data_IF_234079715629
#
_entry.id   IF_234079715629
#
_cell.length_a   1.000
_cell.length_b   1.000
_cell.length_c   1.000
_cell.angle_alpha   90.00
_cell.angle_beta   90.00
_cell.angle_gamma   90.00
#
_symmetry.space_group_name_H-M   'P 1'
#
loop_
_entity.id
_entity.type
_entity.pdbx_description
1 polymer ?
#
# COMPACT_ATOMS: atom_id res chain seq x y z
N UNK A 1 -47.98 72.91 -59.22
CA UNK A 1 -49.22 72.95 -58.66
C UNK A 1 -49.06 70.87 -58.47
N UNK A 2 -48.75 70.37 -57.58
CA UNK A 2 -49.26 70.26 -55.89
C UNK A 2 -50.21 68.94 -55.88
N UNK A 3 -50.42 68.32 -55.20
CA UNK A 3 -49.16 67.55 -53.77
C UNK A 3 -50.18 66.08 -53.47
N UNK A 4 -49.50 65.31 -52.57
CA UNK A 4 -49.95 63.71 -52.53
C UNK A 4 -51.01 63.68 -51.36
N UNK A 5 -50.56 62.70 -50.90
CA UNK A 5 -50.69 60.94 -51.02
C UNK A 5 -51.87 60.05 -50.25
N UNK A 6 -51.61 58.88 -50.69
CA UNK A 6 -51.90 57.76 -49.35
C UNK A 6 -51.97 56.54 -50.35
N UNK A 7 -51.74 55.04 -49.67
CA UNK A 7 -51.16 54.53 -48.41
C UNK A 7 -49.72 53.43 -48.49
N UNK A 8 -49.82 52.94 -47.23
CA UNK A 8 -48.15 51.85 -47.32
C UNK A 8 -48.74 50.62 -46.98
N UNK A 9 -47.58 50.03 -47.69
CA UNK A 9 -47.51 48.58 -46.93
C UNK A 9 -46.12 47.65 -47.57
N UNK A 10 -45.24 47.79 -46.44
CA UNK A 10 -44.09 47.36 -46.83
C UNK A 10 -44.80 45.41 -47.02
N UNK A 11 -43.56 45.01 -47.43
CA UNK A 11 -43.89 43.50 -47.71
C UNK A 11 -41.97 42.96 -46.93
N UNK A 12 -42.38 42.80 -46.01
CA UNK A 12 -40.72 42.48 -45.23
C UNK A 12 -40.37 40.82 -45.92
N UNK A 13 -39.39 40.95 -46.46
CA UNK A 13 -38.85 39.66 -46.77
C UNK A 13 -38.25 38.79 -45.43
N UNK A 14 -39.41 37.54 -45.12
CA UNK A 14 -38.63 36.54 -44.16
C UNK A 14 -37.68 35.59 -44.51
N UNK A 15 -36.13 36.24 -43.71
CA UNK A 15 -35.11 35.65 -44.06
C UNK A 15 -35.28 33.78 -43.29
N UNK A 16 -35.37 32.64 -44.08
CA UNK A 16 -35.15 31.74 -43.57
C UNK A 16 -34.08 31.68 -42.59
N UNK A 17 -33.59 31.34 -41.23
CA UNK A 17 -32.65 30.82 -40.88
C UNK A 17 -32.25 29.72 -40.64
N UNK A 18 -31.39 28.91 -41.46
CA UNK A 18 -31.01 27.58 -41.84
C UNK A 18 -30.46 27.15 -39.97
N UNK A 19 -31.24 26.84 -39.05
CA UNK A 19 -30.85 26.27 -38.13
C UNK A 19 -29.66 25.07 -37.85
N UNK A 20 -28.58 25.46 -37.68
CA UNK A 20 -27.28 24.55 -37.60
C UNK A 20 -27.76 23.49 -36.16
N UNK A 21 -27.96 22.04 -36.42
CA UNK A 21 -28.34 21.19 -35.73
C UNK A 21 -26.81 21.03 -34.97
N UNK A 22 -26.24 21.31 -33.97
CA UNK A 22 -24.76 20.88 -34.00
C UNK A 22 -25.07 19.67 -33.16
N UNK A 23 -24.85 18.67 -34.07
CA UNK A 23 -24.24 17.45 -33.67
C UNK A 23 -23.62 17.48 -32.26
N UNK A 24 -24.07 17.01 -31.21
CA UNK A 24 -23.40 16.90 -29.98
C UNK A 24 -22.47 15.26 -30.10
N UNK A 25 -20.88 15.58 -30.77
CA UNK A 25 -19.97 14.33 -30.66
C UNK A 25 -20.09 14.39 -28.98
N UNK A 26 -20.57 13.64 -28.56
CA UNK A 26 -20.38 13.01 -27.07
C UNK A 26 -18.77 12.86 -26.98
N UNK A 27 -17.38 13.28 -26.38
CA UNK A 27 -16.83 12.83 -26.31
C UNK A 27 -16.93 11.61 -25.68
N UNK A 28 -16.27 10.34 -26.18
CA UNK A 28 -16.57 8.92 -24.94
C UNK A 28 -15.90 9.83 -23.20
N UNK A 29 -16.49 9.09 -22.58
CA UNK A 29 -15.86 9.95 -20.64
C UNK A 29 -14.91 8.85 -21.14
N UNK A 30 -13.35 9.71 -21.00
CA UNK A 30 -12.29 8.72 -20.52
C UNK A 30 -12.29 7.97 -19.28
N UNK A 31 -12.31 6.36 -20.07
CA UNK A 31 -11.92 5.79 -18.66
C UNK A 31 -10.68 6.71 -17.99
N UNK A 32 -11.44 6.61 -16.62
CA UNK A 32 -10.17 7.75 -15.79
C UNK A 32 -9.07 7.04 -15.03
N UNK A 33 -8.95 5.49 -15.12
CA UNK A 33 -7.84 4.74 -14.27
C UNK A 33 -6.81 4.42 -15.27
N UNK A 34 -5.59 4.30 -14.71
CA UNK A 34 -4.28 4.16 -15.56
C UNK A 34 -4.84 2.88 -16.43
N UNK A 35 -3.73 3.08 -17.23
CA UNK A 35 -3.29 1.90 -18.45
C UNK A 35 -2.85 0.70 -17.72
N UNK A 36 -3.40 -0.26 -18.64
CA UNK A 36 -2.71 -1.74 -18.28
C UNK A 36 -1.76 -1.93 -19.40
N UNK A 37 -0.69 -2.44 -19.29
CA UNK A 37 0.20 -3.12 -20.76
C UNK A 37 -0.75 -3.94 -21.48
N UNK A 38 -1.76 -4.97 -20.99
CA UNK A 38 -2.93 -5.04 -22.21
C UNK A 38 -3.60 -4.47 -22.88
N UNK A 39 -3.34 -3.22 -22.75
CA UNK A 39 -4.63 -1.88 -23.56
C UNK A 39 -5.27 -1.47 -22.58
N UNK A 40 -5.63 -2.80 -21.51
CA UNK A 40 -7.16 -2.45 -21.06
C UNK A 40 -6.98 -0.87 -19.32
N UNK A 41 -7.90 -1.03 -19.04
CA UNK A 41 -7.97 0.24 -17.92
C UNK A 41 -8.34 -0.46 -16.46
N UNK A 42 -7.50 0.04 -15.61
CA UNK A 42 -7.15 -0.29 -14.36
C UNK A 42 -8.43 0.67 -13.85
N UNK A 43 -9.71 -0.27 -12.55
CA UNK A 43 -10.27 0.43 -11.77
C UNK A 43 -10.31 -0.15 -10.43
N UNK A 44 -10.58 0.87 -9.69
CA UNK A 44 -10.00 0.29 -8.22
C UNK A 44 -11.55 -0.92 -7.71
N UNK A 45 -10.81 -1.54 -6.92
CA UNK A 45 -11.13 -2.70 -6.03
C UNK A 45 -10.75 -2.84 -4.87
N UNK A 46 -11.46 -3.58 -3.63
CA UNK A 46 -10.84 -4.40 -2.76
C UNK A 46 -10.32 -5.56 -3.15
N UNK A 47 -9.14 -5.74 -2.87
CA UNK A 47 -8.43 -7.21 -2.78
C UNK A 47 -8.51 -8.13 -2.24
N UNK A 48 -8.93 -8.91 -2.38
CA UNK A 48 -9.66 -10.12 -0.96
C UNK A 48 -8.29 -11.78 -1.55
N UNK A 49 -7.50 -11.85 -0.21
CA UNK A 49 -6.61 -12.82 -0.39
C UNK A 49 -5.66 -12.61 -1.36
N UNK A 50 -5.09 -11.46 -1.46
CA UNK A 50 -3.95 -10.74 -2.47
C UNK A 50 -2.92 -11.56 -1.94
N UNK A 51 -1.99 -12.36 -2.97
CA UNK A 51 -0.44 -12.78 -2.62
C UNK A 51 0.43 -11.86 -2.64
N UNK A 52 0.97 -11.44 -1.54
CA UNK A 52 1.81 -10.46 -0.95
C UNK A 52 3.47 -11.16 -0.94
N UNK A 53 3.30 -12.06 -0.90
CA UNK A 53 5.04 -13.18 -0.77
C UNK A 53 5.95 -12.23 -1.51
N UNK A 54 5.89 -12.13 -3.05
CA UNK A 54 7.01 -11.24 -3.77
C UNK A 54 7.31 -9.90 -2.99
N UNK A 55 6.32 -8.86 -2.28
CA UNK A 55 7.15 -8.11 -1.98
C UNK A 55 7.40 -8.18 -0.42
N UNK A 56 6.80 -8.64 -0.04
CA UNK A 56 7.35 -8.88 1.37
C UNK A 56 8.59 -10.13 1.95
N UNK A 57 8.74 -10.88 0.76
CA UNK A 57 9.69 -12.20 0.89
C UNK A 57 9.55 -12.89 1.71
N UNK A 58 8.28 -13.18 1.99
CA UNK A 58 7.91 -14.65 2.85
C UNK A 58 6.23 -14.52 2.63
N UNK A 59 5.95 -15.56 2.86
CA UNK A 59 4.34 -16.06 2.78
C UNK A 59 3.49 -14.95 3.48
N UNK A 60 2.89 -14.19 2.22
CA UNK A 60 1.97 -12.99 3.15
C UNK A 60 0.94 -13.15 2.41
N UNK A 61 -0.43 -12.18 2.58
CA UNK A 61 -1.66 -11.96 2.24
C UNK A 61 -1.99 -10.65 2.35
N UNK A 62 -3.22 -9.95 1.41
CA UNK A 62 -3.58 -9.09 1.77
C UNK A 62 -5.08 -9.48 1.96
N UNK A 63 -5.38 -8.85 2.51
CA UNK A 63 -7.52 -9.20 2.85
C UNK A 63 -8.18 -7.96 2.66
N UNK A 64 -8.53 -7.64 2.50
CA UNK A 64 -9.55 -6.16 2.25
C UNK A 64 -8.75 -4.91 1.44
N UNK A 65 -7.07 -5.20 1.06
CA UNK A 65 -6.77 -3.79 0.55
C UNK A 65 -6.41 -3.35 -0.54
N UNK A 66 -6.80 -2.13 -0.71
CA UNK A 66 -7.31 -0.79 -1.94
C UNK A 66 -6.15 -1.47 -2.85
N UNK A 67 -6.72 -1.69 -3.70
CA UNK A 67 -6.23 -1.85 -5.07
C UNK A 67 -6.92 -1.69 -6.89
N UNK A 68 -6.09 -1.79 -7.73
CA UNK A 68 -6.69 -2.10 -8.73
C UNK A 68 -7.13 -3.23 -9.60
N UNK A 69 -7.64 -3.18 -10.07
CA UNK A 69 -7.99 -4.65 -11.04
C UNK A 69 -8.09 -3.83 -12.47
N UNK A 70 -7.78 -4.76 -13.69
CA UNK A 70 -7.68 -4.54 -15.26
C UNK A 70 -8.99 -4.94 -15.93
N UNK A 71 -9.64 -4.09 -16.25
CA UNK A 71 -11.35 -4.57 -16.50
C UNK A 71 -11.13 -5.78 -17.81
N UNK A 72 -9.92 -5.59 -18.89
CA UNK A 72 -9.70 -6.43 -19.77
C UNK A 72 -8.94 -7.66 -19.42
N UNK A 73 -7.94 -7.63 -18.56
CA UNK A 73 -7.02 -9.01 -18.31
C UNK A 73 -7.22 -9.31 -16.78
N UNK A 74 -7.97 -8.41 -15.89
CA UNK A 74 -8.27 -9.02 -14.39
C UNK A 74 -6.79 -8.40 -13.67
N UNK A 75 -5.94 -8.31 -14.52
CA UNK A 75 -4.64 -8.24 -13.74
C UNK A 75 -4.55 -7.51 -12.63
N UNK A 76 -4.01 -7.44 -11.12
CA UNK A 76 -4.10 -6.55 -10.05
C UNK A 76 -2.92 -6.11 -10.04
N UNK A 77 -3.49 -4.60 -9.20
CA UNK A 77 -2.33 -3.96 -8.87
C UNK A 77 -2.38 -3.21 -7.75
N UNK A 78 -1.22 -3.03 -6.52
CA UNK A 78 -1.19 -2.28 -5.91
C UNK A 78 -0.85 -0.75 -5.57
N UNK A 79 -1.49 0.29 -4.85
CA UNK A 79 -0.52 1.45 -5.24
C UNK A 79 1.07 1.71 -4.03
N UNK A 80 2.06 2.51 -4.57
CA UNK A 80 2.82 2.11 -3.58
C UNK A 80 3.03 2.23 -2.09
N UNK A 81 1.77 2.69 -2.01
CA UNK A 81 1.50 3.57 -0.57
C UNK A 81 0.88 2.50 -0.08
N UNK A 82 0.02 1.51 -0.57
CA UNK A 82 -0.53 0.21 0.08
C UNK A 82 0.79 -0.65 0.53
N UNK A 83 1.40 -0.82 -0.62
CA UNK A 83 2.50 -1.55 -0.54
C UNK A 83 3.51 -1.31 0.88
N UNK A 84 4.05 0.15 1.02
CA UNK A 84 4.75 0.93 2.21
C UNK A 84 3.98 0.68 3.61
N UNK A 85 2.81 0.83 3.08
CA UNK A 85 2.04 0.10 4.53
C UNK A 85 2.02 -0.99 4.87
N UNK A 86 1.30 -2.12 3.98
CA UNK A 86 1.30 -3.46 4.42
C UNK A 86 2.64 -3.86 4.84
N UNK A 87 3.58 -3.56 3.91
CA UNK A 87 5.24 -3.98 4.58
C UNK A 87 5.65 -3.92 5.97
N UNK A 88 4.81 -2.30 6.53
CA UNK A 88 5.48 -1.70 7.74
C UNK A 88 4.52 -2.96 8.84
N UNK A 89 2.75 -3.00 8.76
CA UNK A 89 2.08 -3.75 9.42
C UNK A 89 2.40 -5.34 9.60
N UNK A 90 2.77 -5.85 8.51
CA UNK A 90 3.48 -7.46 8.80
C UNK A 90 5.04 -7.17 9.38
N UNK A 91 5.69 -6.45 9.61
CA UNK A 91 6.89 -5.70 10.37
C UNK A 91 6.54 -5.91 11.74
N UNK A 92 5.23 -5.37 12.22
CA UNK A 92 4.81 -5.05 13.57
C UNK A 92 4.32 -5.73 13.70
N UNK A 93 3.54 -7.05 12.96
CA UNK A 93 2.85 -7.87 13.78
C UNK A 93 4.09 -9.11 13.80
N UNK A 94 4.39 -9.36 12.99
CA UNK A 94 6.58 -10.04 13.44
C UNK A 94 6.79 -9.68 14.64
N UNK A 95 6.82 -8.37 15.02
CA UNK A 95 7.17 -8.10 16.35
C UNK A 95 6.29 -8.54 17.47
N UNK A 96 5.16 -8.50 17.28
CA UNK A 96 3.91 -8.88 18.38
C UNK A 96 3.94 -10.34 18.08
N UNK A 97 4.06 -10.94 17.57
CA UNK A 97 4.17 -12.75 17.64
C UNK A 97 4.54 -13.00 19.29
N UNK A 98 3.75 -14.39 19.86
CA UNK A 98 4.45 -14.34 21.02
C UNK A 98 5.14 -15.41 21.30
N UNK A 99 5.77 -15.87 20.09
CA UNK A 99 6.72 -17.19 19.93
C UNK A 99 8.10 -16.38 19.55
N UNK A 100 9.15 -17.06 19.61
CA UNK A 100 10.56 -16.64 18.99
C UNK A 100 10.73 -16.31 18.07
N UNK A 101 10.92 -15.71 17.07
CA UNK A 101 11.02 -15.24 15.88
C UNK A 101 12.06 -16.40 14.52
N UNK A 102 11.23 -16.63 13.77
CA UNK A 102 12.23 -17.55 13.09
C UNK A 102 13.24 -17.32 12.35
N UNK A 103 13.78 -17.94 11.36
CA UNK A 103 14.97 -17.41 10.12
C UNK A 103 14.11 -16.04 9.27
N UNK A 104 13.28 -16.66 8.92
CA UNK A 104 12.49 -15.99 7.67
C UNK A 104 11.93 -14.56 8.61
N UNK A 105 11.69 -14.50 9.72
CA UNK A 105 11.48 -13.19 10.48
C UNK A 105 12.23 -12.25 10.84
N UNK A 106 13.19 -12.83 11.43
CA UNK A 106 14.83 -12.36 12.42
C UNK A 106 15.33 -11.48 10.72
N UNK A 107 15.13 -12.13 9.73
CA UNK A 107 15.79 -11.34 8.12
C UNK A 107 14.58 -10.51 7.50
N UNK A 108 13.66 -10.76 7.86
CA UNK A 108 12.32 -9.63 7.55
C UNK A 108 12.82 -8.22 8.45
N UNK A 109 12.62 -8.35 10.08
CA UNK A 109 12.45 -7.56 10.55
C UNK A 109 14.10 -6.41 10.25
N UNK A 110 15.50 -7.55 9.40
CA UNK A 110 16.58 -6.89 9.42
C UNK A 110 16.42 -5.69 8.36
N UNK A 111 15.62 -6.60 7.23
CA UNK A 111 15.95 -5.89 6.00
C UNK A 111 14.41 -4.67 6.32
N UNK A 112 14.19 -4.70 7.07
CA UNK A 112 12.55 -3.71 6.98
C UNK A 112 13.24 -2.44 7.62
N UNK A 113 14.24 -2.48 8.13
CA UNK A 113 15.46 -1.34 8.81
C UNK A 113 16.84 -0.83 7.83
N UNK A 114 16.28 -1.63 6.64
CA UNK A 114 17.09 -1.55 5.70
C UNK A 114 18.83 -1.79 6.11
N UNK A 115 19.54 -2.45 6.79
CA UNK A 115 20.52 -2.68 7.18
C UNK A 115 21.15 -4.16 7.26
N UNK A 116 22.67 -4.22 6.90
CA UNK A 116 23.26 -5.38 6.92
C UNK A 116 23.37 -6.42 7.43
N UNK A 117 23.64 -7.36 7.84
CA UNK A 117 23.93 -8.29 8.98
C UNK A 117 24.84 -7.78 10.12
N UNK A 118 26.10 -7.38 9.39
CA UNK A 118 27.12 -6.75 10.17
C UNK A 118 26.78 -5.82 11.02
N UNK A 119 26.01 -4.96 10.06
CA UNK A 119 25.81 -3.83 11.31
C UNK A 119 24.23 -4.06 12.07
N UNK A 120 23.66 -4.47 12.02
CA UNK A 120 22.89 -5.44 12.70
C UNK A 120 23.76 -5.96 13.79
N UNK A 121 24.61 -6.88 14.05
CA UNK A 121 25.74 -7.27 14.93
C UNK A 121 26.30 -6.44 15.96
N UNK A 122 26.86 -5.48 15.02
CA UNK A 122 27.38 -3.91 15.53
C UNK A 122 26.17 -3.57 16.19
N UNK A 123 25.12 -3.23 16.37
CA UNK A 123 24.24 -2.86 17.48
C UNK A 123 23.52 -3.71 17.85
N UNK A 124 24.09 -4.84 18.05
CA UNK A 124 23.51 -6.10 18.98
C UNK A 124 24.31 -6.17 19.93
N UNK A 125 26.07 -5.58 19.60
CA UNK A 125 27.43 -5.97 20.63
C UNK A 125 27.39 -7.70 20.15
N UNK A 126 27.15 -8.48 19.05
CA UNK A 126 27.72 -9.66 18.67
C UNK A 126 28.21 -10.27 17.46
N UNK A 127 29.15 -11.54 17.45
CA UNK A 127 29.38 -11.47 16.22
C UNK A 127 28.49 -11.62 14.67
N UNK A 128 29.07 -11.24 13.52
CA UNK A 128 28.19 -11.41 12.19
C UNK A 128 27.92 -12.81 12.15
N UNK A 129 28.29 -13.89 12.46
CA UNK A 129 28.53 -15.53 12.42
C UNK A 129 26.84 -15.57 13.24
N UNK A 130 26.60 -14.97 14.12
CA UNK A 130 25.55 -15.25 15.21
C UNK A 130 24.03 -14.72 14.22
N UNK A 131 23.85 -13.80 13.18
CA UNK A 131 23.15 -13.05 12.94
C UNK A 131 23.02 -13.97 11.85
N UNK A 132 23.88 -14.56 11.22
CA UNK A 132 23.92 -15.37 9.52
C UNK A 132 23.28 -16.74 10.20
N UNK A 133 23.78 -17.64 11.06
CA UNK A 133 23.13 -18.59 11.65
C UNK A 133 21.76 -18.14 12.06
N UNK A 134 20.88 -17.23 12.42
CA UNK A 134 19.73 -17.38 13.03
C UNK A 134 18.70 -17.44 11.84
N UNK A 135 19.24 -16.31 10.86
CA UNK A 135 18.86 -15.96 9.54
C UNK A 135 18.72 -17.19 8.29
N UNK A 136 19.86 -18.49 8.85
CA UNK A 136 19.84 -19.23 7.92
C UNK A 136 18.91 -20.80 8.07
N UNK A 137 18.62 -20.37 9.62
CA UNK A 137 18.50 -21.64 9.92
C UNK A 137 19.18 -22.55 10.91
N UNK A 138 19.93 -22.16 11.03
CA UNK A 138 21.92 -22.79 11.49
C UNK A 138 21.67 -23.22 12.98
N UNK A 139 21.22 -21.98 13.34
CA UNK A 139 20.62 -22.08 15.08
C UNK A 139 19.48 -21.51 14.98
N UNK A 140 18.97 -21.75 16.37
CA UNK A 140 17.65 -20.56 16.76
C UNK A 140 18.36 -19.43 17.42
N UNK A 141 17.70 -18.05 17.04
CA UNK A 141 17.98 -16.93 18.02
C UNK A 141 17.46 -17.50 19.39
N UNK A 142 18.39 -16.39 20.53
CA UNK A 142 18.35 -17.16 21.93
C UNK A 142 17.18 -16.31 22.16
N UNK A 143 16.44 -16.23 23.56
CA UNK A 143 15.19 -15.38 24.00
C UNK A 143 16.18 -13.80 23.82
N UNK A 144 16.76 -13.65 24.30
CA UNK A 144 17.38 -12.37 24.76
C UNK A 144 17.95 -11.77 23.45
N UNK A 145 18.31 -12.04 22.46
CA UNK A 145 18.51 -11.36 20.67
C UNK A 145 17.41 -11.67 20.19
N UNK A 146 16.31 -12.53 20.53
CA UNK A 146 14.88 -12.38 20.05
C UNK A 146 14.21 -11.01 20.22
N UNK A 147 14.07 -10.32 21.88
CA UNK A 147 13.87 -9.09 22.58
C UNK A 147 14.55 -8.01 21.98
N UNK A 148 16.17 -7.88 22.08
CA UNK A 148 16.66 -7.01 21.40
C UNK A 148 16.33 -6.55 19.71
N UNK A 149 16.46 -7.95 19.08
CA UNK A 149 15.83 -7.31 17.37
C UNK A 149 14.42 -6.65 17.41
N UNK A 150 13.66 -6.99 18.61
CA UNK A 150 12.18 -6.76 18.50
C UNK A 150 12.36 -4.99 18.77
N UNK A 151 12.88 -5.06 19.62
CA UNK A 151 13.02 -3.56 20.45
C UNK A 151 14.10 -2.61 19.28
N UNK A 152 15.34 -3.00 18.40
CA UNK A 152 15.44 -2.36 17.44
C UNK A 152 14.17 -1.85 16.67
N UNK A 153 13.68 -2.84 16.10
CA UNK A 153 12.60 -3.02 14.81
C UNK A 153 11.34 -1.50 15.08
N UNK A 154 11.24 -1.79 16.34
CA UNK A 154 10.38 -1.03 17.44
C UNK A 154 10.94 0.72 16.76
N UNK A 155 11.76 0.78 17.77
CA UNK A 155 12.50 2.00 17.35
C UNK A 155 12.80 2.41 16.26
N UNK A 156 13.18 1.67 15.21
CA UNK A 156 13.35 1.90 13.78
C UNK A 156 11.82 2.13 13.06
N UNK A 157 10.92 1.65 13.85
CA UNK A 157 9.72 2.02 13.27
C UNK A 157 9.12 3.45 13.22
N UNK A 158 9.57 3.84 14.46
CA UNK A 158 8.94 5.40 14.92
C UNK A 158 9.36 6.39 13.50
N UNK A 159 10.67 6.39 13.14
CA UNK A 159 10.47 6.84 11.82
C UNK A 159 10.06 6.76 10.60
N UNK A 160 8.92 5.48 10.35
CA UNK A 160 8.66 5.38 9.40
C UNK A 160 7.63 6.59 8.59
N UNK A 161 8.06 6.99 7.69
CA UNK A 161 6.88 8.07 6.65
C UNK A 161 5.84 7.30 6.10
N UNK A 162 5.70 6.23 5.59
CA UNK A 162 4.88 5.37 5.71
C UNK A 162 3.41 4.97 6.27
N UNK A 163 3.36 5.60 7.44
CA UNK A 163 2.50 5.19 8.32
C UNK A 163 1.83 7.00 9.00
N UNK A 164 1.00 7.32 9.01
CA UNK A 164 0.74 8.90 9.31
C UNK A 164 0.87 8.35 11.28
N UNK A 165 1.55 9.44 12.09
CA UNK A 165 2.26 9.41 12.92
C UNK A 165 1.28 9.18 14.25
N UNK A 166 -0.25 9.39 14.54
CA UNK A 166 -1.12 8.91 14.99
C UNK A 166 -1.33 7.49 14.85
N UNK A 167 -1.25 6.89 13.91
CA UNK A 167 -1.49 5.40 13.79
C UNK A 167 -0.19 4.74 14.27
N UNK A 168 0.77 5.44 14.11
CA UNK A 168 2.43 5.10 14.59
C UNK A 168 2.35 5.03 16.16
N UNK A 169 1.98 5.89 16.70
CA UNK A 169 1.78 5.89 17.98
C UNK A 169 1.04 5.35 18.86
N UNK A 170 -0.36 4.77 18.19
CA UNK A 170 -1.32 3.54 18.59
C UNK A 170 -0.35 2.18 18.65
N UNK A 171 0.26 1.88 17.46
CA UNK A 171 0.89 1.15 17.06
C UNK A 171 1.96 0.58 18.11
N UNK A 172 2.79 1.55 18.56
CA UNK A 172 4.16 1.96 19.16
C UNK A 172 3.16 1.06 20.61
N UNK A 173 2.26 1.90 21.10
CA UNK A 173 1.85 1.44 22.40
C UNK A 173 1.33 -0.04 22.75
N UNK A 174 0.62 -0.67 21.93
CA UNK A 174 0.47 -1.47 21.38
C UNK A 174 1.67 -2.57 21.34
N UNK A 175 2.46 -2.47 20.59
CA UNK A 175 4.25 -3.23 20.45
C UNK A 175 4.68 -3.68 21.56
N UNK A 176 4.83 -1.87 22.62
CA UNK A 176 5.49 -2.18 23.86
C UNK A 176 4.98 -2.80 25.20
N UNK A 177 3.65 -2.99 24.55
CA UNK A 177 3.01 -3.83 26.01
C UNK A 177 3.30 -5.75 25.36
N UNK A 178 3.62 -5.39 24.48
CA UNK A 178 4.04 -7.02 24.22
C UNK A 178 5.03 -7.48 23.87
N UNK A 179 6.24 -6.61 24.10
CA UNK A 179 7.55 -6.73 24.69
C UNK A 179 8.04 -6.57 26.22
N UNK A 180 7.12 -7.07 27.28
CA UNK A 180 7.44 -6.71 28.48
C UNK A 180 8.10 -8.11 28.76
N UNK A 181 8.03 -9.01 28.13
CA UNK A 181 9.01 -10.21 28.70
C UNK A 181 9.54 -10.91 27.58
N UNK A 182 10.87 -11.61 28.38
CA UNK A 182 11.83 -12.41 27.20
C UNK A 182 11.38 -13.42 26.77
N UNK A 183 10.98 -14.50 25.76
CA UNK A 183 10.02 -15.15 25.05
C UNK A 183 10.97 -16.44 25.28
N UNK A 184 10.45 -17.44 25.80
CA UNK A 184 11.19 -18.89 26.00
C UNK A 184 10.68 -19.72 25.37
N UNK A 185 9.82 -19.73 24.50
CA UNK A 185 9.21 -20.48 23.31
C UNK A 185 9.75 -20.83 22.94
N UNK A 186 10.56 -22.14 21.72
CA UNK A 186 11.20 -22.30 21.03
C UNK A 186 10.27 -20.99 19.62
N UNK A 187 11.23 -21.05 18.57
CA UNK A 187 10.45 -20.74 17.49
C UNK A 187 10.03 -21.70 16.31
N UNK A 188 8.41 -21.54 15.91
CA UNK A 188 7.83 -22.67 15.51
C UNK A 188 8.73 -23.08 14.23
N UNK A 189 8.54 -24.16 13.81
CA UNK A 189 9.22 -25.24 13.16
C UNK A 189 9.04 -24.73 11.48
N UNK A 190 7.77 -24.60 11.28
CA UNK A 190 7.56 -23.67 9.88
C UNK A 190 7.11 -21.85 10.18
N UNK A 191 7.58 -20.83 9.56
CA UNK A 191 6.69 -19.94 9.29
C UNK A 191 5.72 -19.37 9.39
N UNK A 192 4.96 -19.06 10.43
CA UNK A 192 3.11 -18.79 9.76
C UNK A 192 3.11 -17.72 8.44
N UNK A 193 2.00 -17.63 8.11
CA UNK A 193 1.23 -17.04 6.96
C UNK A 193 1.06 -15.53 7.48
N UNK A 194 1.69 -14.59 7.27
CA UNK A 194 1.10 -13.46 7.65
C UNK A 194 -0.07 -12.71 6.40
N UNK A 195 -0.93 -11.90 7.22
CA UNK A 195 -2.22 -11.39 6.82
C UNK A 195 -2.31 -10.09 7.31
N UNK A 196 -2.47 -9.49 6.79
CA UNK A 196 -2.55 -7.99 6.70
C UNK A 196 -4.25 -7.28 6.31
N UNK A 197 -5.16 -7.14 7.09
CA UNK A 197 -6.54 -7.08 6.98
C UNK A 197 -7.33 -6.10 6.88
N UNK A 198 -8.35 -5.86 6.35
CA UNK A 198 -9.43 -4.54 5.74
C UNK A 198 -9.39 -3.68 7.58
N UNK A 199 -8.99 -4.47 8.94
CA UNK A 199 -9.06 -3.66 9.90
C UNK A 199 -7.83 -2.79 9.93
N UNK A 200 -6.38 -3.20 9.54
CA UNK A 200 -5.35 -2.27 9.26
C UNK A 200 -5.75 -1.44 8.14
N UNK A 201 -5.90 -1.48 7.50
CA UNK A 201 -6.07 -0.57 6.26
C UNK A 201 -6.74 0.78 7.04
N UNK A 202 -7.99 0.49 8.13
CA UNK A 202 -9.03 1.14 8.57
C UNK A 202 -8.32 1.89 9.35
N UNK A 203 -7.36 1.33 10.31
CA UNK A 203 -6.26 2.09 10.89
C UNK A 203 -5.60 3.44 10.62
N UNK A 204 -5.51 3.57 9.02
CA UNK A 204 -5.34 5.00 8.45
C UNK A 204 -5.96 6.09 8.08
N UNK A 205 -5.57 7.05 8.25
CA UNK A 205 -6.75 8.39 8.32
C UNK A 205 -7.80 7.99 6.75
N UNK A 206 -8.73 8.72 5.93
CA UNK A 206 -9.83 8.59 4.89
C UNK A 206 -9.18 9.21 4.09
N UNK A 207 -8.01 10.18 4.41
CA UNK A 207 -8.01 11.47 3.61
C UNK A 207 -6.44 10.67 3.10
N UNK A 208 -5.47 9.41 4.22
CA UNK A 208 -4.41 9.05 3.12
C UNK A 208 -5.25 7.77 1.84
N UNK A 209 -6.24 7.23 2.36
CA UNK A 209 -7.07 6.18 1.06
C UNK A 209 -7.30 7.12 0.21
N UNK A 210 -7.71 8.17 0.64
CA UNK A 210 -8.31 8.96 -1.32
C UNK A 210 -7.00 9.40 -2.12
N UNK A 211 -5.84 9.75 -1.21
CA UNK A 211 -4.79 9.89 -1.86
C UNK A 211 -4.17 8.91 -2.87
N UNK A 212 -4.46 7.47 -2.42
CA UNK A 212 -4.31 6.25 -3.22
C UNK A 212 -5.11 6.33 -4.27
N UNK A 213 -6.41 6.35 -4.40
CA UNK A 213 -7.23 6.23 -5.10
C UNK A 213 -7.04 7.16 -6.86
N UNK A 214 -6.18 8.35 -6.27
CA UNK A 214 -6.08 9.81 -7.48
C UNK A 214 -5.09 9.95 -7.77
N UNK A 215 -3.87 9.10 -7.07
CA UNK A 215 -2.05 9.44 -7.60
C UNK A 215 -2.05 7.89 -8.59
N UNK A 216 -1.43 8.62 -9.55
CA UNK A 216 -1.12 7.55 -10.88
C UNK A 216 -0.10 6.29 -9.96
N UNK A 217 0.01 4.83 -9.97
CA UNK A 217 0.88 4.67 -9.69
C UNK A 217 2.27 4.62 -10.27
N UNK A 218 3.20 4.76 -8.87
CA UNK A 218 4.25 4.53 -9.78
C UNK A 218 4.87 3.16 -10.34
N UNK A 219 4.72 2.77 -11.55
CA UNK A 219 5.66 1.26 -12.00
C UNK A 219 6.88 1.55 -11.52
N UNK A 220 7.28 0.62 -10.59
CA UNK A 220 8.50 -0.04 -10.00
C UNK A 220 8.33 -1.25 -11.44
N UNK A 221 9.22 -1.46 -12.38
CA UNK A 221 9.55 -2.00 -13.00
C UNK A 221 10.43 -2.95 -12.06
N UNK A 222 9.98 -4.15 -11.77
CA UNK A 222 11.10 -5.46 -11.23
C UNK A 222 11.83 -6.51 -12.44
#
# INVERSE_FOLDING_TARGET
MQLAPHRHRGGGVKTMAKKKEKRKVTKPKASTGPKCECGGTFKPVTLRRFDFSRYAGLPSFLDGAPGWRCGSCQREMLHGQVVNASLFFIAMDIVGFPHRLTAGFARYLRRSMQITQQELADRMGIARETVASWESSLKEISPQHDLILRVLMSNHARSSEAIPTKVLVDIANDVMATLSSVRSEPAPRKTPDLLVTESDFKKLPAAWLSKMQNTAPTVFAL
#
